data_IF_020005916200
#
_entry.id   IF_020005916200
#
_cell.length_a   1.000
_cell.length_b   1.000
_cell.length_c   1.000
_cell.angle_alpha   90.00
_cell.angle_beta   90.00
_cell.angle_gamma   90.00
#
_symmetry.space_group_name_H-M   'P 1'
#
loop_
_entity.id
_entity.type
_entity.pdbx_description
1 polymer ?
#
# COMPACT_ATOMS: atom_id res chain seq x y z
N UNK A 1 15.07 -12.66 18.38
CA UNK A 1 15.89 -11.73 17.40
C UNK A 1 15.91 -10.60 17.27
N UNK A 2 17.05 -9.93 17.43
CA UNK A 2 17.30 -8.14 16.97
C UNK A 2 16.81 -8.28 14.96
N UNK A 3 15.95 -7.10 15.26
CA UNK A 3 15.50 -6.69 13.94
C UNK A 3 16.32 -5.83 13.20
N UNK A 4 16.93 -6.39 11.77
CA UNK A 4 17.57 -5.85 10.83
C UNK A 4 16.94 -5.00 9.89
N UNK A 5 17.13 -3.73 10.13
CA UNK A 5 16.69 -2.57 9.37
C UNK A 5 17.45 -2.21 8.57
N UNK A 6 18.52 -2.96 7.64
CA UNK A 6 19.78 -2.90 6.88
C UNK A 6 18.80 -1.50 5.53
N UNK A 7 17.74 -2.14 5.43
CA UNK A 7 16.58 -1.08 4.07
C UNK A 7 17.12 0.35 4.12
N UNK A 8 17.70 0.86 5.20
CA UNK A 8 18.01 2.49 5.95
C UNK A 8 19.60 2.53 6.16
N UNK A 9 20.44 1.81 5.81
CA UNK A 9 21.63 1.96 5.31
C UNK A 9 22.27 3.29 4.66
N UNK A 10 21.87 3.15 3.67
CA UNK A 10 22.02 4.17 2.81
C UNK A 10 21.00 4.41 1.60
N UNK A 11 21.10 5.80 0.39
CA UNK A 11 20.21 5.88 -0.33
C UNK A 11 20.36 4.49 -1.47
N UNK A 12 20.90 3.81 -1.70
CA UNK A 12 20.81 2.78 -2.74
C UNK A 12 19.83 2.05 -2.31
N UNK A 13 20.15 1.10 -1.12
CA UNK A 13 19.76 0.54 -0.39
C UNK A 13 17.65 0.85 -0.05
N UNK A 14 17.45 2.07 0.52
CA UNK A 14 16.50 2.60 0.46
C UNK A 14 15.89 2.59 -1.00
N UNK A 15 16.06 2.64 -2.10
CA UNK A 15 15.76 2.76 -3.38
C UNK A 15 15.84 1.69 -3.86
N UNK A 16 16.48 0.58 -3.87
CA UNK A 16 16.21 -1.04 -4.37
C UNK A 16 15.16 -1.75 -3.38
N UNK A 17 15.24 -1.28 -2.11
CA UNK A 17 14.01 -1.80 -0.63
C UNK A 17 12.62 -0.90 -1.52
N UNK A 18 12.63 -0.01 -1.64
CA UNK A 18 11.17 0.92 -2.25
C UNK A 18 10.98 0.16 -3.17
N UNK A 19 12.02 0.17 -4.33
CA UNK A 19 11.37 0.25 -5.68
C UNK A 19 10.77 -1.56 -6.02
N UNK A 20 11.35 -2.38 -4.90
CA UNK A 20 10.62 -3.84 -4.82
C UNK A 20 9.35 -3.92 -4.12
N UNK A 21 9.38 -3.12 -3.00
CA UNK A 21 8.25 -2.66 -2.49
C UNK A 21 7.06 -2.49 -3.55
N UNK A 22 7.22 -1.83 -4.35
CA UNK A 22 6.16 -0.96 -5.70
C UNK A 22 6.09 -2.12 -6.16
N UNK A 23 7.23 -2.98 -6.89
CA UNK A 23 6.90 -3.60 -8.45
C UNK A 23 6.60 -5.08 -7.42
N UNK A 24 6.74 -5.54 -6.55
CA UNK A 24 5.58 -6.70 -5.32
C UNK A 24 4.67 -6.35 -5.34
N UNK A 25 4.52 -4.94 -5.30
CA UNK A 25 2.61 -4.06 -4.60
C UNK A 25 2.03 -4.78 -6.25
N UNK A 26 2.79 -4.27 -6.90
CA UNK A 26 2.15 -4.13 -8.60
C UNK A 26 1.94 -5.23 -9.44
N UNK A 27 2.80 -6.62 -8.86
CA UNK A 27 2.19 -7.51 -9.04
C UNK A 27 1.12 -8.55 -8.60
N UNK A 28 0.87 -8.27 -7.03
CA UNK A 28 -0.09 -8.28 -6.01
C UNK A 28 -1.93 -7.75 -6.58
N UNK A 29 -1.81 -6.55 -7.36
CA UNK A 29 -2.35 -5.77 -8.15
C UNK A 29 -2.89 -6.45 -8.91
N UNK A 30 -1.94 -6.98 -10.28
CA UNK A 30 -2.63 -7.36 -10.98
C UNK A 30 -3.08 -8.89 -11.42
N UNK A 31 -2.93 -9.47 -9.99
CA UNK A 31 -3.17 -10.72 -9.79
C UNK A 31 -5.36 -10.42 -9.35
N UNK A 32 -5.36 -9.12 -9.27
CA UNK A 32 -7.13 -9.24 -8.71
C UNK A 32 -7.85 -9.25 -10.24
N UNK A 33 -8.86 -10.26 -9.45
CA UNK A 33 -9.55 -10.72 -10.57
C UNK A 33 -10.31 -9.31 -11.47
N UNK A 34 -10.85 -8.68 -10.75
CA UNK A 34 -11.58 -7.23 -11.45
C UNK A 34 -10.44 -6.56 -12.28
N UNK A 35 -9.42 -6.69 -12.08
CA UNK A 35 -7.73 -6.00 -12.84
C UNK A 35 -8.06 -6.75 -13.93
N UNK A 36 -7.20 -8.40 -13.84
CA UNK A 36 -6.75 -9.18 -15.01
C UNK A 36 -8.21 -9.53 -15.56
N UNK A 37 -9.21 -9.37 -15.48
CA UNK A 37 -10.34 -9.71 -16.18
C UNK A 37 -11.05 -9.03 -16.38
N UNK A 38 -10.45 -7.63 -16.53
CA UNK A 38 -11.36 -6.37 -16.59
C UNK A 38 -12.58 -5.77 -17.47
N UNK A 39 -11.68 -6.45 -18.86
CA UNK A 39 -12.65 -6.54 -20.10
C UNK A 39 -14.08 -7.72 -19.95
N UNK A 40 -13.57 -8.75 -19.26
CA UNK A 40 -14.92 -9.59 -19.20
C UNK A 40 -15.58 -8.77 -18.22
N UNK A 41 -15.38 -8.38 -16.99
CA UNK A 41 -16.24 -7.56 -16.09
C UNK A 41 -16.61 -6.64 -17.10
N UNK A 42 -16.28 -5.89 -18.05
CA UNK A 42 -17.22 -4.52 -18.04
C UNK A 42 -18.24 -5.59 -19.37
N UNK A 43 -18.01 -6.65 -19.97
CA UNK A 43 -19.44 -7.45 -20.46
C UNK A 43 -20.07 -7.78 -19.68
N UNK A 44 -19.87 -8.30 -18.52
CA UNK A 44 -20.87 -8.91 -17.86
C UNK A 44 -21.52 -7.59 -17.11
N UNK A 45 -20.77 -6.55 -16.56
CA UNK A 45 -21.46 -5.29 -16.71
C UNK A 45 -23.10 -4.60 -17.65
N UNK A 46 -22.29 -5.31 -18.97
CA UNK A 46 -23.48 -4.67 -20.05
C UNK A 46 -24.81 -5.87 -20.00
N UNK A 47 -24.47 -7.09 -19.77
CA UNK A 47 -25.10 -8.07 -19.69
C UNK A 47 -26.09 -7.98 -18.37
N UNK A 48 -25.62 -7.05 -17.45
CA UNK A 48 -26.64 -7.36 -16.46
C UNK A 48 -27.71 -5.79 -16.59
N UNK A 49 -26.80 -4.75 -17.09
CA UNK A 49 -27.86 -3.83 -17.52
C UNK A 49 -28.97 -4.03 -18.82
N UNK A 50 -28.39 -4.73 -19.62
CA UNK A 50 -29.53 -5.65 -20.34
C UNK A 50 -30.49 -6.61 -20.06
N UNK A 51 -30.26 -6.96 -18.56
CA UNK A 51 -31.03 -8.37 -18.15
C UNK A 51 -30.86 -9.46 -18.98
N UNK A 52 -29.90 -9.38 -19.95
CA UNK A 52 -29.29 -10.45 -20.31
C UNK A 52 -28.62 -11.91 -19.23
N UNK A 53 -28.13 -11.44 -18.09
CA UNK A 53 -27.71 -12.23 -17.13
C UNK A 53 -28.68 -11.71 -15.96
N UNK A 54 -28.84 -12.72 -15.19
CA UNK A 54 -29.37 -12.29 -13.73
C UNK A 54 -27.85 -12.19 -12.51
N UNK A 55 -28.60 -11.05 -11.57
CA UNK A 55 -27.30 -11.29 -10.52
C UNK A 55 -26.74 -12.38 -9.79
N UNK A 56 -27.27 -13.35 -9.97
CA UNK A 56 -27.23 -14.86 -9.17
C UNK A 56 -26.52 -15.71 -10.36
N UNK A 57 -26.52 -15.04 -11.56
CA UNK A 57 -25.43 -15.64 -12.92
C UNK A 57 -24.01 -15.96 -12.41
N UNK A 58 -23.66 -17.58 -12.56
CA UNK A 58 -22.53 -18.09 -11.72
C UNK A 58 -21.01 -16.77 -12.54
N UNK A 59 -20.85 -16.36 -13.28
CA UNK A 59 -19.89 -15.33 -13.63
C UNK A 59 -20.00 -13.92 -12.79
N UNK A 60 -20.93 -13.95 -12.34
CA UNK A 60 -21.21 -12.90 -11.27
C UNK A 60 -20.60 -13.07 -10.48
N UNK A 61 -21.47 -14.35 -9.68
CA UNK A 61 -21.14 -14.58 -8.27
C UNK A 61 -19.45 -14.89 -7.69
N UNK A 62 -18.57 -15.33 -9.00
CA UNK A 62 -17.39 -14.91 -9.04
C UNK A 62 -16.48 -14.13 -8.50
N UNK A 63 -17.09 -13.08 -9.79
CA UNK A 63 -16.38 -11.54 -9.23
C UNK A 63 -16.93 -11.29 -7.73
N UNK A 64 -18.47 -11.83 -7.34
CA UNK A 64 -18.74 -10.96 -6.07
C UNK A 64 -17.49 -12.10 -4.99
N UNK A 65 -17.61 -13.37 -4.95
CA UNK A 65 -17.14 -14.29 -4.09
C UNK A 65 -15.33 -13.44 -3.89
N UNK A 66 -14.25 -13.57 -5.09
CA UNK A 66 -13.23 -13.01 -5.00
C UNK A 66 -13.27 -11.29 -4.75
N UNK A 67 -14.00 -10.54 -4.44
CA UNK A 67 -14.52 -9.06 -4.85
C UNK A 67 -13.43 -8.77 -3.44
N UNK A 68 -13.43 -9.00 -2.32
CA UNK A 68 -12.58 -8.96 -0.73
C UNK A 68 -11.53 -9.34 -1.24
N UNK A 69 -11.22 -10.36 -1.72
CA UNK A 69 -9.58 -11.00 -2.21
C UNK A 69 -9.05 -10.12 -2.41
N UNK A 70 -9.52 -9.44 -3.83
CA UNK A 70 -9.15 -8.21 -4.64
C UNK A 70 -9.01 -6.97 -3.78
N UNK A 71 -9.93 -6.49 -2.67
CA UNK A 71 -9.94 -5.51 -2.27
C UNK A 71 -8.66 -5.25 -1.15
N UNK A 72 -8.12 -6.37 -1.02
CA UNK A 72 -6.99 -6.73 -0.07
C UNK A 72 -5.64 -6.79 -0.88
N UNK A 73 -5.70 -6.88 -2.31
CA UNK A 73 -4.46 -6.82 -3.03
C UNK A 73 -4.14 -5.40 -3.21
N UNK A 74 -5.62 -4.45 -4.02
CA UNK A 74 -5.63 -3.54 -3.93
C UNK A 74 -4.83 -2.29 -2.65
N UNK A 75 -5.47 -3.11 -1.43
CA UNK A 75 -4.62 -2.20 -0.08
C UNK A 75 -3.47 -2.68 -0.42
N UNK A 76 -2.77 -3.91 -0.57
CA UNK A 76 -1.58 -4.38 0.09
C UNK A 76 -0.43 -3.01 -1.62
N UNK A 77 -0.99 -3.08 -2.24
CA UNK A 77 -0.44 -2.06 -3.47
C UNK A 77 -0.09 -0.88 -2.76
N UNK A 78 -1.31 -0.57 -2.32
CA UNK A 78 -1.14 1.34 -1.81
C UNK A 78 -0.24 0.85 -0.66
N UNK A 79 -0.56 0.21 0.36
CA UNK A 79 0.48 0.33 1.53
C UNK A 79 1.75 0.18 1.13
N UNK A 80 2.41 -0.88 0.55
CA UNK A 80 3.50 -0.97 -0.34
C UNK A 80 4.21 0.11 -0.73
N UNK A 81 3.18 1.33 -1.60
CA UNK A 81 3.82 2.31 -2.42
C UNK A 81 4.20 3.55 -1.48
N UNK A 82 2.85 3.92 -0.57
CA UNK A 82 3.27 4.90 0.27
C UNK A 82 4.85 4.94 1.36
N UNK A 83 4.83 3.45 2.00
CA UNK A 83 6.21 3.23 2.41
C UNK A 83 7.20 2.84 1.58
N UNK A 84 7.21 2.88 0.11
CA UNK A 84 8.24 3.44 -0.57
C UNK A 84 8.73 4.23 -0.51
N UNK A 85 7.68 5.68 -0.72
CA UNK A 85 7.91 6.57 -1.15
C UNK A 85 7.98 7.23 0.59
N UNK A 86 8.04 6.83 1.82
CA UNK A 86 8.47 7.15 3.10
C UNK A 86 10.04 7.02 2.74
N UNK A 87 10.34 5.72 2.64
CA UNK A 87 11.74 5.15 2.84
C UNK A 87 12.15 5.49 1.66
N UNK A 88 11.97 6.61 0.54
CA UNK A 88 12.92 7.05 0.22
C UNK A 88 12.87 8.74 0.24
N UNK A 89 12.47 9.17 1.26
CA UNK A 89 12.34 10.34 1.95
C UNK A 89 13.11 9.96 3.04
N UNK A 90 13.51 9.38 3.58
CA UNK A 90 14.30 9.18 4.97
C UNK A 90 13.35 8.88 6.30
N UNK A 91 12.36 8.47 6.17
CA UNK A 91 11.17 8.48 7.36
C UNK A 91 10.98 6.78 7.81
N UNK A 92 11.05 6.72 8.63
CA UNK A 92 10.83 5.38 9.66
C UNK A 92 9.89 4.94 9.06
N UNK A 93 9.01 3.57 8.57
CA UNK A 93 8.35 3.08 8.30
C UNK A 93 8.08 2.06 9.09
N UNK A 94 9.02 1.72 9.86
CA UNK A 94 8.79 0.56 11.29
C UNK A 94 8.23 1.26 12.43
N UNK A 95 7.05 0.73 13.22
CA UNK A 95 6.20 1.34 14.31
C UNK A 95 7.81 1.54 15.47
N UNK A 96 7.52 2.59 16.13
CA UNK A 96 8.23 3.06 16.96
C UNK A 96 7.81 2.94 17.95
N UNK A 97 8.54 2.37 19.28
CA UNK A 97 8.13 1.55 20.59
C UNK A 97 7.75 2.46 21.75
N UNK A 98 6.34 2.62 22.20
CA UNK A 98 6.18 3.54 23.26
C UNK A 98 7.01 2.69 24.39
N UNK A 99 7.25 1.43 24.68
CA UNK A 99 7.29 1.47 25.88
C UNK A 99 9.21 1.83 25.72
N UNK A 100 9.74 2.44 25.30
CA UNK A 100 10.84 3.19 25.74
C UNK A 100 10.62 4.43 25.94
N UNK A 101 10.75 4.97 27.18
CA UNK A 101 10.48 6.47 27.79
C UNK A 101 11.16 7.15 27.10
N UNK A 102 11.93 7.35 26.41
CA UNK A 102 12.60 8.17 25.52
C UNK A 102 11.76 8.72 24.12
N UNK A 103 11.33 6.86 23.49
CA UNK A 103 10.50 7.08 22.68
C UNK A 103 8.81 7.44 22.67
N UNK A 104 8.50 7.68 23.81
CA UNK A 104 6.88 7.16 24.12
C UNK A 104 6.49 8.69 23.08
N UNK A 105 6.84 9.94 22.90
CA UNK A 105 6.57 10.99 21.94
C UNK A 105 6.54 10.99 20.93
N UNK A 106 7.69 10.51 20.44
CA UNK A 106 8.07 9.96 19.13
C UNK A 106 7.15 8.83 18.10
N UNK A 107 6.70 8.10 19.46
CA UNK A 107 5.47 6.93 19.00
C UNK A 107 4.06 7.39 18.84
N UNK A 108 4.07 8.24 19.63
CA UNK A 108 2.31 9.42 19.71
C UNK A 108 2.57 10.19 17.92
N UNK A 109 3.48 10.92 18.27
CA UNK A 109 3.65 11.44 16.79
C UNK A 109 3.66 10.96 15.62
N UNK A 110 3.96 9.47 15.75
CA UNK A 110 4.34 8.79 14.32
C UNK A 110 2.61 8.09 13.49
N UNK A 111 2.00 8.18 14.82
CA UNK A 111 0.70 7.97 14.20
C UNK A 111 -0.22 9.59 13.70
N UNK A 112 0.27 10.39 13.56
CA UNK A 112 -0.05 11.79 12.81
C UNK A 112 0.98 12.14 11.75
N UNK A 113 2.02 11.85 11.50
CA UNK A 113 3.38 12.64 10.39
C UNK A 113 4.23 11.63 10.70
N UNK A 114 4.89 10.93 9.35
CA UNK A 114 6.08 10.58 9.38
C UNK A 114 7.26 10.83 10.24
N UNK A 115 8.31 10.10 10.74
CA UNK A 115 8.75 10.45 11.11
C UNK A 115 10.62 10.51 10.65
N UNK A 116 11.11 11.06 10.65
CA UNK A 116 12.50 10.99 10.13
C UNK A 116 13.92 10.26 10.71
N UNK A 117 14.24 9.42 9.91
CA UNK A 117 15.46 8.45 10.93
C UNK A 117 16.07 9.28 11.50
N UNK A 118 16.79 10.33 11.06
CA UNK A 118 17.31 11.26 11.92
C UNK A 118 17.03 11.72 13.49
N UNK A 119 15.03 12.23 13.43
CA UNK A 119 14.73 12.54 14.80
C UNK A 119 14.95 11.33 15.63
N UNK A 120 14.58 9.91 15.28
CA UNK A 120 14.76 8.83 16.24
C UNK A 120 16.78 8.76 16.10
N UNK A 121 17.50 8.78 15.74
CA UNK A 121 18.80 9.22 15.55
C UNK A 121 19.37 10.14 17.10
N UNK A 122 18.73 11.22 17.08
CA UNK A 122 18.85 12.77 17.69
C UNK A 122 18.82 12.07 19.13
N UNK A 123 17.53 10.84 19.18
CA UNK A 123 17.26 10.54 21.01
C UNK A 123 18.75 9.29 21.12
N UNK A 124 18.83 8.29 20.06
CA UNK A 124 19.56 7.41 20.51
C UNK A 124 19.95 6.82 19.10
N UNK A 125 21.34 6.76 18.94
CA UNK A 125 22.28 6.18 17.84
C UNK A 125 21.88 4.49 17.25
N UNK A 126 21.42 4.26 16.24
CA UNK A 126 21.36 3.21 15.61
C UNK A 126 22.72 2.67 15.75
N UNK A 127 22.63 0.89 16.13
CA UNK A 127 23.78 -0.24 16.40
C UNK A 127 23.93 -0.32 14.55
N UNK A 128 25.54 -0.37 14.11
CA UNK A 128 25.79 -0.75 12.42
C UNK A 128 26.62 -1.29 13.07
N UNK A 129 26.15 -2.49 12.09
CA UNK A 129 27.63 -3.98 12.21
C UNK A 129 27.52 -3.89 10.71
N UNK A 130 28.58 -3.26 9.66
CA UNK A 130 28.61 -3.59 8.33
C UNK A 130 29.64 -4.77 8.22
N UNK A 131 29.83 -5.52 9.04
CA UNK A 131 30.54 -6.82 8.69
C UNK A 131 28.93 -7.86 8.05
N UNK A 132 27.96 -7.91 9.24
CA UNK A 132 26.80 -8.49 8.99
C UNK A 132 25.67 -8.00 7.93
N UNK A 133 25.63 -6.82 7.67
CA UNK A 133 24.74 -5.63 7.10
C UNK A 133 23.80 -5.98 7.78
N UNK A 134 23.92 -5.22 8.87
CA UNK A 134 22.80 -4.92 10.34
C UNK A 134 22.96 -3.62 10.63
N UNK A 135 21.95 -3.39 10.34
CA UNK A 135 21.47 -1.99 11.24
C UNK A 135 20.23 -2.80 12.62
N UNK A 136 20.33 -2.04 13.86
CA UNK A 136 19.43 -2.26 14.82
C UNK A 136 19.18 -0.84 15.84
N UNK A 137 17.90 -0.99 16.05
CA UNK A 137 17.64 0.24 17.37
C UNK A 137 16.12 -0.07 18.19
N UNK A 138 16.97 -0.21 19.41
CA UNK A 138 16.05 -0.90 20.64
C UNK A 138 14.69 -0.47 20.54
N UNK A 139 14.58 0.67 19.94
CA UNK A 139 13.18 1.38 19.79
C UNK A 139 12.00 1.11 18.62
N UNK A 140 12.46 0.33 17.44
CA UNK A 140 12.36 -0.15 16.46
C UNK A 140 11.78 -1.06 16.35
N UNK A 141 10.13 -1.27 15.95
CA UNK A 141 9.69 -2.62 16.11
C UNK A 141 9.73 -3.32 14.62
N UNK A 142 9.17 -4.96 14.89
CA UNK A 142 9.46 -5.31 13.37
C UNK A 142 7.59 -4.93 12.41
N UNK A 143 6.80 -5.01 13.09
CA UNK A 143 5.36 -4.62 12.47
C UNK A 143 5.63 -2.95 12.23
N UNK A 144 5.46 -2.57 10.91
CA UNK A 144 5.42 -1.36 10.38
C UNK A 144 3.85 -0.87 10.38
N UNK A 145 4.06 0.74 10.13
CA UNK A 145 2.95 1.74 9.95
C UNK A 145 1.50 1.05 8.84
N UNK A 146 0.49 0.87 9.32
CA UNK A 146 -0.60 0.55 8.93
C UNK A 146 -1.12 1.74 7.86
N UNK A 147 -1.92 0.83 6.63
CA UNK A 147 -2.94 1.38 6.28
C UNK A 147 -4.00 2.62 6.82
N UNK A 148 -3.88 2.51 7.80
CA UNK A 148 -4.85 3.48 8.45
C UNK A 148 -4.01 4.88 8.85
N UNK A 149 -2.95 4.57 9.61
CA UNK A 149 -2.26 5.37 9.51
C UNK A 149 -1.79 6.37 8.49
N UNK A 150 -0.84 5.70 7.41
CA UNK A 150 -0.80 5.69 6.08
C UNK A 150 -1.78 7.13 5.72
N UNK A 151 -3.04 6.57 5.77
CA UNK A 151 -4.25 7.49 4.93
C UNK A 151 -4.70 8.35 6.17
N UNK A 152 -4.84 8.39 7.27
CA UNK A 152 -5.60 9.61 8.29
C UNK A 152 -4.84 10.62 8.54
N UNK A 153 -3.80 11.02 8.06
CA UNK A 153 -3.18 12.33 8.54
C UNK A 153 -2.65 13.11 7.04
N UNK A 154 -3.04 14.47 6.92
CA UNK A 154 -2.37 15.34 5.74
C UNK A 154 -0.79 15.17 5.79
N UNK A 155 -0.64 14.91 6.68
CA UNK A 155 1.15 14.94 6.74
C UNK A 155 1.75 13.98 6.22
N UNK A 156 1.08 12.69 6.16
CA UNK A 156 1.08 11.49 5.45
C UNK A 156 0.98 11.48 3.96
N UNK A 157 -0.35 12.25 3.68
CA UNK A 157 -0.83 12.46 2.24
C UNK A 157 0.04 13.36 1.34
N UNK A 158 0.83 14.51 2.01
CA UNK A 158 1.62 15.32 1.17
C UNK A 158 3.08 14.47 0.94
N UNK A 159 3.01 13.18 1.83
CA UNK A 159 4.49 12.72 0.87
C UNK A 159 4.35 11.48 -0.44
N UNK A 160 3.07 11.63 -0.55
CA UNK A 160 3.00 10.35 -1.49
C UNK A 160 2.29 10.96 -3.08
N UNK A 161 2.35 12.15 -3.23
CA UNK A 161 1.90 13.02 -4.89
C UNK A 161 0.73 11.95 -4.81
N UNK A 162 -0.45 11.51 -4.80
CA UNK A 162 -1.52 10.30 -4.63
C UNK A 162 -2.40 11.81 -4.94
N UNK A 163 -3.14 11.91 -6.05
CA UNK A 163 -4.25 12.65 -6.35
C UNK A 163 -5.22 12.23 -5.58
N UNK A 164 -6.39 13.34 -5.36
CA UNK A 164 -7.55 12.69 -4.22
C UNK A 164 -8.40 12.33 -4.36
N UNK A 165 -8.66 11.69 -6.29
CA UNK A 165 -9.55 10.86 -6.09
C UNK A 165 -9.44 9.46 -6.18
N UNK A 166 -7.99 9.66 -6.80
CA UNK A 166 -7.33 8.56 -6.22
C UNK A 166 -7.54 7.77 -5.12
N UNK A 167 -7.10 8.45 -3.96
CA UNK A 167 -6.79 8.81 -2.28
C UNK A 167 -8.31 8.14 -1.86
N UNK A 168 -9.49 9.01 -2.61
CA UNK A 168 -11.07 8.19 -2.74
C UNK A 168 -11.40 6.86 -2.69
N UNK A 169 -11.02 6.55 -3.85
CA UNK A 169 -11.11 5.07 -3.96
C UNK A 169 -10.53 4.09 -2.98
N UNK A 170 -9.09 4.62 -3.33
CA UNK A 170 -8.33 3.47 -2.18
C UNK A 170 -9.03 2.87 -1.03
N UNK A 171 -9.73 4.73 -0.15
CA UNK A 171 -9.87 4.67 1.39
C UNK A 171 -11.44 3.67 1.04
N UNK A 172 -12.41 3.81 -0.01
CA UNK A 172 -13.47 3.16 -0.14
C UNK A 172 -12.91 1.64 -0.25
N UNK A 173 -12.29 0.95 -1.11
CA UNK A 173 -11.55 -0.36 -1.28
C UNK A 173 -10.90 -1.12 -0.38
N UNK A 174 -10.54 0.04 0.84
CA UNK A 174 -10.13 -0.34 2.14
C UNK A 174 -11.39 -0.47 2.81
N UNK A 175 -12.12 -0.10 2.90
CA UNK A 175 -13.23 -0.07 4.12
C UNK A 175 -14.12 -1.50 3.92
N UNK A 176 -14.03 -1.82 2.46
CA UNK A 176 -14.52 -2.83 1.76
C UNK A 176 -13.91 -4.16 2.37
N UNK A 177 -12.61 -4.16 2.33
CA UNK A 177 -11.49 -5.38 2.79
C UNK A 177 -11.80 -5.45 4.39
N UNK A 178 -12.18 -4.31 5.03
CA UNK A 178 -13.21 -4.42 6.56
C UNK A 178 -14.09 -4.44 7.04
N UNK A 179 -14.95 -4.62 5.74
CA UNK A 179 -16.00 -5.78 5.99
C UNK A 179 -16.34 -6.87 6.06
N UNK A 180 -15.48 -7.29 5.65
CA UNK A 180 -15.15 -9.20 5.71
C UNK A 180 -16.33 -9.89 7.01
N UNK A 181 -16.03 -9.60 7.82
CA UNK A 181 -16.54 -10.25 9.09
C UNK A 181 -18.46 -9.84 8.65
N UNK A 182 -18.75 -9.42 7.89
CA UNK A 182 -19.98 -8.79 7.78
C UNK A 182 -20.77 -9.67 6.16
N UNK A 183 -19.98 -10.90 5.73
CA UNK A 183 -20.06 -11.71 4.29
C UNK A 183 -21.01 -11.64 4.21
N UNK A 184 -22.68 -11.81 4.79
CA UNK A 184 -23.93 -11.84 5.11
C UNK A 184 -24.69 -10.94 4.01
N UNK A 185 -24.16 -9.88 4.01
CA UNK A 185 -24.48 -8.78 3.45
C UNK A 185 -23.17 -8.02 1.94
N UNK A 186 -22.51 -8.65 1.38
CA UNK A 186 -21.92 -8.45 0.57
C UNK A 186 -22.16 -7.65 -0.50
N UNK A 187 -22.13 -6.83 -0.97
CA UNK A 187 -23.02 -5.75 -1.79
C UNK A 187 -22.08 -5.88 -3.35
N UNK A 188 -21.98 -6.20 -3.71
CA UNK A 188 -20.81 -5.79 -5.12
C UNK A 188 -21.68 -5.49 -5.73
N UNK A 189 -21.61 -4.21 -6.09
CA UNK A 189 -22.60 -3.04 -6.98
C UNK A 189 -21.54 -2.56 -8.30
N UNK A 190 -22.03 -3.80 -8.99
CA UNK A 190 -20.92 -3.20 -10.55
C UNK A 190 -21.85 -2.01 -11.36
N UNK A 191 -20.94 -0.78 -11.21
CA UNK A 191 -21.71 0.21 -11.75
C UNK A 191 -20.51 0.98 -12.48
N UNK A 192 -21.16 2.08 -13.56
CA UNK A 192 -19.74 2.61 -14.34
C UNK A 192 -18.53 3.17 -13.34
N UNK A 193 -18.98 3.57 -12.12
CA UNK A 193 -18.19 4.47 -11.52
C UNK A 193 -16.87 3.63 -10.59
N UNK A 194 -17.55 1.99 -10.35
CA UNK A 194 -16.25 0.69 -9.74
C UNK A 194 -15.73 0.84 -10.67
N UNK A 195 -16.04 0.72 -12.62
CA UNK A 195 -15.53 0.39 -13.19
C UNK A 195 -14.40 1.22 -14.16
N UNK A 196 -14.55 2.86 -13.78
CA UNK A 196 -13.75 3.66 -14.26
C UNK A 196 -13.11 4.17 -12.93
N UNK A 197 -13.54 3.54 -11.58
CA UNK A 197 -12.17 3.83 -10.38
C UNK A 197 -11.41 2.23 -10.84
N UNK A 198 -11.75 1.50 -11.18
CA UNK A 198 -10.56 0.47 -11.50
C UNK A 198 -9.89 0.40 -12.62
N UNK A 199 -10.30 1.22 -13.74
CA UNK A 199 -9.51 1.61 -14.54
C UNK A 199 -7.87 2.86 -14.09
N UNK A 200 -8.70 3.78 -13.50
CA UNK A 200 -8.14 4.63 -12.53
C UNK A 200 -6.93 4.12 -11.90
N UNK A 201 -7.18 3.15 -11.08
CA UNK A 201 -6.20 2.47 -10.19
C UNK A 201 -5.06 1.47 -11.14
N UNK A 202 -5.41 0.92 -12.21
CA UNK A 202 -4.56 0.35 -12.96
C UNK A 202 -3.86 1.19 -14.13
N UNK A 203 -4.33 2.57 -14.14
CA UNK A 203 -3.32 3.38 -14.66
C UNK A 203 -2.31 4.06 -14.22
N UNK A 204 -2.73 4.21 -12.69
CA UNK A 204 -2.01 4.64 -11.70
C UNK A 204 -0.74 3.48 -11.54
N UNK A 205 -1.05 2.41 -11.15
CA UNK A 205 -0.05 1.29 -10.97
C UNK A 205 0.69 1.22 -12.05
N UNK A 206 0.71 1.02 -13.51
CA UNK A 206 1.15 1.33 -14.37
C UNK A 206 2.28 2.37 -14.78
N UNK A 207 1.63 3.27 -13.98
CA UNK A 207 2.63 4.93 -14.30
C UNK A 207 3.52 5.04 -13.23
N UNK A 208 3.64 3.90 -11.79
CA UNK A 208 4.19 3.66 -11.08
C UNK A 208 5.28 2.96 -10.89
N UNK A 209 5.00 1.66 -11.63
CA UNK A 209 5.94 0.94 -12.44
C UNK A 209 6.85 1.51 -13.37
N UNK A 210 6.19 2.06 -14.35
CA UNK A 210 6.94 2.73 -15.41
C UNK A 210 7.98 3.94 -15.27
N UNK A 211 7.45 3.98 -14.03
CA UNK A 211 8.52 5.54 -13.48
C UNK A 211 10.39 4.48 -12.95
N UNK A 212 9.75 3.52 -12.37
CA UNK A 212 10.88 3.06 -11.70
C UNK A 212 11.79 2.64 -12.91
N UNK A 213 10.84 1.75 -13.93
CA UNK A 213 12.34 1.34 -15.33
C UNK A 213 12.89 2.43 -15.83
N UNK A 214 12.00 3.63 -16.20
CA UNK A 214 12.89 4.99 -16.44
C UNK A 214 14.55 5.24 -15.98
N UNK A 215 13.82 5.36 -14.28
CA UNK A 215 15.02 6.11 -13.93
C UNK A 215 16.30 4.89 -13.53
N UNK A 216 15.72 3.53 -13.70
CA UNK A 216 17.18 2.40 -14.19
C UNK A 216 17.80 3.12 -15.21
N UNK A 217 17.49 3.11 -16.30
CA UNK A 217 18.29 3.49 -17.63
C UNK A 217 18.45 4.47 -17.56
N UNK A 218 18.82 5.72 -16.64
CA UNK A 218 19.28 7.04 -16.63
C UNK A 218 20.68 6.97 -15.72
N UNK A 219 20.84 5.58 -15.07
CA UNK A 219 22.31 5.01 -14.22
C UNK A 219 22.73 3.67 -14.56
N UNK A 220 22.35 3.65 -16.14
CA UNK A 220 22.96 2.28 -16.76
C UNK A 220 23.98 2.82 -17.84
#
# INVERSE_FOLDING_TARGET
MKQNIWMYANEIEQKKIADSLIVFGAEIFKRAKFVKEFSMLKEVFCKLNKKEISPNDKIVIEFVIEYIIDCSRVSIFFENYMKAKLIKQDFCIHLIDKDYPNFKNLAKEQKKRPIKLKEISEIENFIIDKNNNSIYHKAIKETTIGFKELTSSINYKSCYQIDDNIFSVIQEVYKYRNRLHFFGNCQFQLSNNFLSNIELLNNFVDNSVKSITRNNNEFS
#
